data_IF_856719039481
#
_entry.id   IF_856719039481
#
_cell.length_a   1.000
_cell.length_b   1.000
_cell.length_c   1.000
_cell.angle_alpha   90.00
_cell.angle_beta   90.00
_cell.angle_gamma   90.00
#
_symmetry.space_group_name_H-M   'P 1'
#
loop_
_entity.id
_entity.type
_entity.pdbx_description
1 polymer ?
#
# COMPACT_ATOMS: atom_id res chain seq x y z
N UNK A 1 -22.22 -6.16 -28.55
CA UNK A 1 -22.29 -6.71 -27.44
C UNK A 1 -23.17 -8.46 -27.78
N UNK A 2 -22.47 -9.60 -27.83
CA UNK A 2 -22.79 -10.54 -28.09
C UNK A 2 -23.58 -11.28 -26.95
N UNK A 3 -24.86 -11.57 -26.78
CA UNK A 3 -24.80 -12.30 -25.07
C UNK A 3 -24.55 -13.32 -25.36
N UNK A 4 -22.84 -12.78 -23.83
CA UNK A 4 -22.38 -13.79 -23.26
C UNK A 4 -23.39 -14.69 -22.62
N UNK A 5 -23.89 -15.47 -22.82
CA UNK A 5 -24.64 -16.77 -21.77
C UNK A 5 -24.19 -16.11 -20.30
N UNK A 6 -25.40 -15.83 -19.47
CA UNK A 6 -24.81 -15.42 -18.15
C UNK A 6 -24.66 -16.59 -17.37
N UNK A 7 -23.97 -16.12 -16.74
CA UNK A 7 -23.55 -18.12 -16.20
C UNK A 7 -24.86 -18.69 -15.30
N UNK A 8 -24.86 -20.06 -14.75
CA UNK A 8 -25.68 -20.08 -14.28
C UNK A 8 -26.36 -19.67 -12.53
N UNK A 9 -27.08 -18.80 -12.01
CA UNK A 9 -26.87 -18.08 -11.05
C UNK A 9 -26.48 -19.27 -9.63
N UNK A 10 -26.45 -20.14 -9.57
CA UNK A 10 -25.97 -21.31 -8.59
C UNK A 10 -24.10 -21.37 -8.47
N UNK A 11 -23.56 -21.15 -10.13
CA UNK A 11 -22.05 -21.32 -10.34
C UNK A 11 -21.87 -19.73 -9.23
N UNK A 12 -22.01 -18.34 -9.69
CA UNK A 12 -21.76 -17.20 -9.09
C UNK A 12 -21.86 -16.99 -7.65
N UNK A 13 -23.20 -17.81 -7.13
CA UNK A 13 -22.92 -17.84 -5.76
C UNK A 13 -21.80 -18.30 -5.45
N UNK A 14 -21.71 -20.09 -5.74
CA UNK A 14 -20.35 -20.48 -5.29
C UNK A 14 -19.30 -19.73 -5.37
N UNK A 15 -18.74 -19.20 -6.31
CA UNK A 15 -17.32 -18.66 -6.61
C UNK A 15 -17.93 -17.08 -5.36
N UNK A 16 -18.66 -16.65 -5.61
CA UNK A 16 -19.15 -15.26 -4.05
C UNK A 16 -18.74 -15.95 -2.54
N UNK A 17 -19.21 -17.31 -2.30
CA UNK A 17 -18.96 -17.79 -1.26
C UNK A 17 -17.41 -18.11 -0.98
N UNK A 18 -16.59 -19.09 -2.12
CA UNK A 18 -15.25 -19.03 -1.81
C UNK A 18 -14.32 -17.84 -1.71
N UNK A 19 -14.51 -16.70 -2.00
CA UNK A 19 -14.17 -15.44 -2.40
C UNK A 19 -14.35 -14.71 -0.94
N UNK A 20 -15.16 -14.87 -0.12
CA UNK A 20 -15.65 -14.20 1.10
C UNK A 20 -15.09 -15.47 2.35
N UNK A 21 -15.00 -16.75 1.81
CA UNK A 21 -14.27 -17.37 2.52
C UNK A 21 -12.82 -17.05 2.70
N UNK A 22 -11.95 -16.62 1.89
CA UNK A 22 -10.90 -16.89 1.29
C UNK A 22 -10.92 -15.19 1.96
N UNK A 23 -11.57 -14.05 1.74
CA UNK A 23 -11.04 -13.11 2.53
C UNK A 23 -11.17 -13.06 4.40
N UNK A 24 -12.26 -14.05 4.39
CA UNK A 24 -12.31 -14.68 5.77
C UNK A 24 -11.07 -14.97 6.60
N UNK A 25 -10.71 -15.92 5.54
CA UNK A 25 -9.55 -16.91 6.03
C UNK A 25 -8.42 -15.83 6.17
N UNK A 26 -7.93 -14.83 4.86
CA UNK A 26 -7.07 -14.16 5.14
C UNK A 26 -6.85 -12.97 6.42
N UNK A 27 -7.92 -12.37 6.29
CA UNK A 27 -8.14 -11.14 7.44
C UNK A 27 -8.03 -11.92 8.87
N UNK A 28 -8.67 -13.11 8.88
CA UNK A 28 -8.51 -13.66 10.42
C UNK A 28 -6.99 -14.41 10.76
N UNK A 29 -6.35 -14.02 9.58
CA UNK A 29 -4.50 -14.84 9.91
C UNK A 29 -3.93 -13.57 9.73
N UNK A 30 -4.34 -12.13 8.96
CA UNK A 30 -3.30 -11.38 10.10
C UNK A 30 -3.96 -10.74 11.06
N UNK A 31 -4.95 -10.71 11.27
CA UNK A 31 -6.01 -10.54 12.86
C UNK A 31 -4.78 -10.98 13.83
N UNK A 32 -4.67 -12.86 13.58
CA UNK A 32 -4.06 -13.52 14.55
C UNK A 32 -2.60 -13.44 14.56
N UNK A 33 -2.21 -12.96 13.39
CA UNK A 33 -0.89 -12.74 13.15
C UNK A 33 -0.51 -11.34 13.44
N UNK A 34 -1.21 -10.04 13.84
CA UNK A 34 -1.08 -8.92 14.83
C UNK A 34 -1.15 -9.54 16.33
N UNK A 35 -2.11 -10.37 16.70
CA UNK A 35 -2.12 -10.59 18.07
C UNK A 35 -0.98 -11.13 18.96
N UNK A 36 -0.58 -12.35 18.03
CA UNK A 36 0.43 -13.02 18.15
C UNK A 36 1.99 -12.36 18.00
N UNK A 37 1.80 -11.42 17.46
CA UNK A 37 3.65 -10.58 17.10
C UNK A 37 3.66 -9.25 17.69
N UNK A 38 2.48 -9.18 17.27
CA UNK A 38 2.12 -7.53 18.10
C UNK A 38 2.22 -7.20 19.22
N UNK A 39 3.42 -6.26 19.58
CA UNK A 39 3.50 -5.90 20.76
C UNK A 39 3.40 -4.27 20.95
N UNK A 40 2.91 -3.84 22.32
CA UNK A 40 2.88 -2.24 22.22
C UNK A 40 4.41 -1.37 22.95
N UNK A 41 5.21 -1.57 21.37
CA UNK A 41 6.40 -1.13 21.54
C UNK A 41 6.42 -0.33 20.11
N UNK A 42 7.08 0.58 20.07
CA UNK A 42 6.80 1.61 19.30
C UNK A 42 8.53 1.21 18.77
N UNK A 43 8.56 0.51 17.06
CA UNK A 43 9.44 -0.26 16.25
C UNK A 43 9.78 0.99 14.99
N UNK A 44 11.85 0.82 15.01
CA UNK A 44 11.75 1.51 14.01
C UNK A 44 11.29 2.96 13.67
N UNK A 45 10.78 3.30 12.28
CA UNK A 45 9.90 4.88 12.11
C UNK A 45 9.16 5.14 13.20
N UNK A 46 8.64 4.46 14.00
CA UNK A 46 7.19 4.88 14.71
C UNK A 46 8.16 5.37 15.95
N UNK A 47 9.02 5.30 16.14
CA UNK A 47 9.77 6.29 17.39
C UNK A 47 10.21 7.98 16.64
N UNK A 48 10.07 8.08 15.44
CA UNK A 48 9.74 9.50 14.98
C UNK A 48 8.45 10.09 14.62
N UNK A 49 7.24 9.45 15.70
CA UNK A 49 5.96 10.19 15.63
C UNK A 49 5.69 10.48 17.09
N UNK A 50 7.16 9.68 18.58
CA UNK A 50 6.37 9.58 20.05
C UNK A 50 6.16 11.11 20.01
N UNK A 51 7.07 11.79 19.75
CA UNK A 51 7.36 13.34 20.46
C UNK A 51 6.19 14.15 19.53
N UNK A 52 6.05 14.22 19.03
CA UNK A 52 4.98 14.93 18.40
C UNK A 52 3.39 14.91 18.68
N UNK A 53 3.37 13.35 18.52
CA UNK A 53 1.86 12.58 19.38
C UNK A 53 2.23 13.10 20.66
N UNK A 54 2.66 12.78 21.36
CA UNK A 54 3.05 13.83 22.78
C UNK A 54 2.82 15.31 23.32
N UNK A 55 2.45 16.19 21.69
CA UNK A 55 2.86 17.67 21.85
C UNK A 55 3.72 17.82 21.93
N UNK A 56 4.86 17.69 22.18
CA UNK A 56 6.48 18.15 22.31
C UNK A 56 6.83 19.10 21.32
N UNK A 57 5.85 19.05 19.87
CA UNK A 57 6.56 19.72 19.02
C UNK A 57 5.41 20.33 18.25
N UNK A 58 5.16 21.48 18.06
CA UNK A 58 3.87 22.14 17.30
C UNK A 58 3.08 21.22 16.59
N UNK A 59 1.80 21.06 16.75
CA UNK A 59 1.12 20.05 15.93
C UNK A 59 0.93 20.16 14.57
N UNK A 60 0.72 21.30 13.63
CA UNK A 60 0.66 21.35 12.79
C UNK A 60 2.09 21.23 11.47
N UNK A 61 3.13 21.83 12.30
CA UNK A 61 4.73 21.49 12.01
C UNK A 61 4.91 20.32 11.70
N UNK A 62 4.64 19.60 12.63
CA UNK A 62 4.96 18.14 12.95
C UNK A 62 4.08 17.39 11.68
N UNK A 63 3.23 17.41 11.56
CA UNK A 63 2.07 16.87 10.65
C UNK A 63 2.79 17.12 8.94
N UNK A 64 3.29 18.24 8.99
CA UNK A 64 3.79 18.39 7.73
C UNK A 64 4.89 17.72 7.39
N UNK A 65 5.97 18.04 8.77
CA UNK A 65 7.40 17.56 8.86
C UNK A 65 7.41 16.41 8.08
N UNK A 66 8.75 16.74 6.90
CA UNK A 66 9.54 15.35 6.19
C UNK A 66 9.68 14.36 7.33
N UNK A 67 9.69 12.67 6.72
CA UNK A 67 10.81 11.62 7.15
C UNK A 67 10.75 11.10 6.01
N UNK A 68 12.19 10.67 6.61
CA UNK A 68 12.85 9.90 5.34
C UNK A 68 12.29 10.85 3.82
N UNK A 69 12.09 10.70 3.02
CA UNK A 69 11.84 10.68 1.68
C UNK A 69 10.15 10.97 1.63
N UNK A 70 10.05 11.06 2.76
CA UNK A 70 8.14 11.44 2.75
C UNK A 70 7.74 12.22 3.45
N UNK A 71 6.51 13.00 2.94
CA UNK A 71 5.73 14.09 3.60
C UNK A 71 4.32 13.38 3.70
N UNK A 72 4.10 12.99 5.39
CA UNK A 72 3.17 11.53 5.52
C UNK A 72 1.74 12.10 6.60
N UNK A 73 1.14 13.82 6.27
CA UNK A 73 0.22 14.18 6.97
C UNK A 73 -0.89 13.06 7.19
N UNK A 74 -1.24 12.20 6.40
CA UNK A 74 -2.52 11.42 6.86
C UNK A 74 -2.01 10.17 8.36
N UNK A 75 -0.51 9.76 7.89
CA UNK A 75 0.13 9.08 9.03
C UNK A 75 0.20 9.18 10.61
N UNK A 76 1.20 10.82 10.56
CA UNK A 76 0.91 11.68 11.64
C UNK A 76 -0.63 11.81 12.47
N UNK A 77 -1.25 12.01 11.22
CA UNK A 77 -2.68 12.45 12.16
C UNK A 77 -3.64 10.99 12.17
N UNK A 78 -3.27 10.11 11.84
CA UNK A 78 -3.97 8.40 12.07
C UNK A 78 -3.04 8.41 13.17
N UNK A 79 -1.71 8.44 13.73
CA UNK A 79 -0.98 7.78 14.57
C UNK A 79 -1.13 8.67 16.00
N UNK A 80 -0.88 10.07 15.51
CA UNK A 80 -1.56 11.26 17.05
C UNK A 80 -2.80 10.77 17.18
N UNK A 81 -3.90 10.36 16.99
CA UNK A 81 -5.35 10.22 16.89
C UNK A 81 -5.37 8.94 17.63
N UNK A 82 -4.57 7.48 17.30
CA UNK A 82 -5.06 6.15 17.37
C UNK A 82 -4.11 6.36 18.81
N UNK A 83 -2.77 7.33 19.09
CA UNK A 83 -2.12 7.46 20.47
C UNK A 83 -2.86 7.93 21.15
N UNK A 84 -3.71 9.12 21.19
CA UNK A 84 -4.66 9.77 21.98
C UNK A 84 -5.75 8.67 22.60
N UNK A 85 -6.19 7.86 22.06
CA UNK A 85 -7.18 7.21 22.09
C UNK A 85 -7.03 5.56 22.97
N UNK A 86 -5.59 5.48 22.46
CA UNK A 86 -5.17 4.24 23.13
C UNK A 86 -4.05 4.34 24.59
N UNK A 87 -3.20 5.38 24.40
CA UNK A 87 -2.55 5.36 25.09
C UNK A 87 -0.74 5.21 24.81
N UNK A 88 -0.92 5.25 23.52
CA UNK A 88 0.07 4.78 22.53
C UNK A 88 0.09 3.61 22.06
N UNK A 89 -0.82 3.02 22.49
CA UNK A 89 -0.60 1.41 22.22
C UNK A 89 -0.46 1.33 20.95
N UNK A 90 0.99 0.62 20.57
CA UNK A 90 1.15 0.65 19.14
C UNK A 90 0.78 -0.43 18.31
N UNK A 91 -0.15 -1.68 18.93
CA UNK A 91 -0.90 -2.87 17.68
C UNK A 91 -1.54 -1.79 17.72
N UNK A 92 -2.62 -0.43 17.86
CA UNK A 92 -3.65 -0.21 17.58
C UNK A 92 -3.50 0.44 15.86
N UNK A 93 -2.77 0.49 15.37
CA UNK A 93 -2.39 0.89 14.42
C UNK A 93 -1.91 -0.39 13.66
N UNK A 94 -1.45 -1.39 14.05
CA UNK A 94 -1.41 -2.71 13.53
C UNK A 94 -2.88 -3.32 12.65
N UNK A 95 -3.80 -3.57 13.87
CA UNK A 95 -5.03 -3.69 13.83
C UNK A 95 -5.11 -2.88 12.97
N UNK A 96 -5.38 -1.62 12.62
CA UNK A 96 -6.31 -0.12 11.90
C UNK A 96 -5.72 -0.73 10.55
N UNK A 97 -4.28 -1.21 10.17
CA UNK A 97 -3.70 -1.68 9.28
C UNK A 97 -4.53 -2.64 8.37
N UNK A 98 -4.84 -3.78 9.20
CA UNK A 98 -5.54 -4.96 8.83
C UNK A 98 -6.92 -4.99 8.78
N UNK A 99 -7.45 -4.00 9.39
CA UNK A 99 -9.01 -3.35 9.23
C UNK A 99 -9.15 -2.87 8.25
N UNK A 100 -7.89 -1.59 7.53
CA UNK A 100 -8.17 -1.12 6.19
C UNK A 100 -7.84 -1.65 5.17
N UNK A 101 -6.93 -3.22 4.95
CA UNK A 101 -6.62 -3.71 3.81
C UNK A 101 -7.59 -4.65 3.40
N UNK A 102 -7.95 -5.15 4.90
CA UNK A 102 -9.49 -6.22 4.72
C UNK A 102 -10.58 -5.73 4.29
N UNK A 103 -10.73 -4.38 4.88
CA UNK A 103 -12.17 -3.63 4.30
C UNK A 103 -11.56 -3.12 2.48
N UNK A 104 -10.66 -3.07 2.33
CA UNK A 104 -10.34 -2.50 0.70
C UNK A 104 -10.46 -3.90 0.06
N UNK A 105 -10.38 -5.48 0.66
CA UNK A 105 -10.16 -6.50 -0.31
C UNK A 105 -11.61 -6.77 -0.60
N UNK A 106 -12.70 -6.98 0.53
CA UNK A 106 -13.80 -7.18 0.91
C UNK A 106 -14.67 -6.54 -0.66
N UNK A 107 -13.60 -4.79 -0.73
CA UNK A 107 -14.70 -3.74 -1.48
C UNK A 107 -13.98 -4.34 -3.08
N UNK A 108 -12.89 -4.43 -2.92
CA UNK A 108 -12.19 -5.06 -4.98
C UNK A 108 -13.59 -6.00 -4.78
N UNK A 109 -13.47 -7.13 -3.99
CA UNK A 109 -14.62 -8.18 -4.41
C UNK A 109 -15.87 -7.96 -4.63
N UNK A 110 -16.90 -6.89 -3.92
CA UNK A 110 -18.23 -6.69 -3.66
C UNK A 110 -18.15 -6.16 -5.23
N UNK A 111 -17.18 -5.17 -5.16
CA UNK A 111 -17.11 -3.85 -6.40
C UNK A 111 -16.81 -5.06 -7.94
N UNK A 112 -16.47 -5.57 -7.75
CA UNK A 112 -15.85 -6.63 -9.09
C UNK A 112 -17.18 -7.23 -9.25
N UNK A 113 -17.86 -8.08 -8.58
CA UNK A 113 -18.94 -8.39 -9.05
C UNK A 113 -20.24 -7.75 -8.83
N UNK A 114 -20.22 -6.77 -8.32
CA UNK A 114 -21.21 -5.53 -9.26
C UNK A 114 -20.71 -5.26 -10.11
N UNK A 115 -19.49 -5.04 -10.74
CA UNK A 115 -19.00 -4.55 -12.23
C UNK A 115 -19.25 -5.62 -13.78
N UNK A 116 -19.39 -7.22 -12.98
CA UNK A 116 -19.63 -7.62 -13.93
C UNK A 116 -20.89 -8.51 -14.17
N UNK A 117 -21.97 -8.72 -12.91
CA UNK A 117 -23.07 -8.70 -12.52
C UNK A 117 -22.48 -10.41 -12.36
N UNK A 118 -21.41 -10.84 -11.92
CA UNK A 118 -21.63 -12.20 -11.82
C UNK A 118 -20.11 -11.92 -10.46
N UNK A 119 -19.72 -13.12 -10.01
CA UNK A 119 -18.77 -13.24 -9.03
C UNK A 119 -18.28 -14.41 -9.81
N UNK A 120 -16.49 -14.57 -9.59
CA UNK A 120 -15.22 -15.57 -10.25
C UNK A 120 -14.95 -15.75 -8.68
N UNK A 121 -14.36 -16.99 -8.76
CA UNK A 121 -12.99 -17.67 -8.07
C UNK A 121 -11.79 -16.76 -8.34
N UNK A 122 -11.34 -16.01 -9.20
CA UNK A 122 -10.11 -15.12 -9.07
C UNK A 122 -10.34 -14.05 -8.66
N UNK A 123 -11.55 -13.92 -8.01
CA UNK A 123 -11.70 -12.66 -6.70
C UNK A 123 -10.99 -13.06 -5.85
N UNK A 124 -10.79 -13.98 -5.41
CA UNK A 124 -9.85 -14.47 -4.30
C UNK A 124 -8.73 -13.78 -4.00
N UNK A 125 -7.91 -13.88 -5.00
CA UNK A 125 -6.61 -12.41 -5.17
C UNK A 125 -6.81 -11.54 -4.51
N UNK A 126 -8.15 -10.58 -4.55
CA UNK A 126 -7.89 -9.30 -3.97
C UNK A 126 -7.28 -9.47 -2.16
N UNK A 127 -7.70 -10.26 -1.40
CA UNK A 127 -7.65 -11.10 0.15
C UNK A 127 -6.34 -11.75 0.09
N UNK A 128 -5.91 -12.06 -0.84
CA UNK A 128 -4.39 -13.18 -0.90
C UNK A 128 -3.52 -11.97 -0.62
N UNK A 129 -3.51 -11.06 -1.84
CA UNK A 129 -2.41 -10.02 -2.20
C UNK A 129 -2.56 -9.31 -1.26
N UNK A 130 -3.50 -8.68 -0.67
CA UNK A 130 -3.25 -7.18 0.37
C UNK A 130 -3.20 -7.37 1.76
N UNK A 131 -3.63 -9.05 1.90
CA UNK A 131 -3.74 -9.64 3.28
C UNK A 131 -2.15 -10.89 3.47
N UNK A 132 -1.26 -10.58 2.65
CA UNK A 132 -0.41 -11.82 2.54
C UNK A 132 -0.10 -11.30 4.25
N UNK A 133 0.94 -12.41 4.83
CA UNK A 133 1.77 -11.97 5.94
C UNK A 133 3.10 -11.73 5.64
N UNK A 134 3.48 -12.07 4.51
CA UNK A 134 4.96 -11.86 3.93
C UNK A 134 4.79 -10.43 4.13
N UNK A 135 4.24 -9.31 4.29
CA UNK A 135 4.25 -7.69 4.31
C UNK A 135 4.49 -7.84 5.88
N UNK A 136 4.90 -8.24 6.69
CA UNK A 136 5.09 -8.40 8.11
C UNK A 136 5.18 -7.06 8.56
N UNK A 137 6.35 -6.67 7.96
CA UNK A 137 6.55 -4.80 8.43
C UNK A 137 5.32 -3.85 8.02
N UNK A 138 4.57 -3.78 7.39
CA UNK A 138 3.53 -3.64 6.90
C UNK A 138 1.99 -4.20 7.77
N UNK A 139 1.96 -5.03 8.46
CA UNK A 139 1.24 -5.09 9.30
C UNK A 139 1.73 -5.33 10.87
N UNK A 140 2.57 -5.37 11.36
CA UNK A 140 3.10 -5.37 12.57
C UNK A 140 3.50 -3.64 12.65
N UNK A 141 4.09 -2.78 12.28
CA UNK A 141 4.23 -1.26 12.40
C UNK A 141 3.37 -0.69 12.43
N UNK A 142 3.36 0.22 13.90
CA UNK A 142 2.12 1.36 14.00
C UNK A 142 1.81 2.43 13.18
N UNK A 143 3.19 3.19 12.17
CA UNK A 143 2.98 3.87 11.35
C UNK A 143 2.87 3.06 10.03
N UNK A 144 2.47 1.68 9.88
CA UNK A 144 2.35 1.52 8.81
C UNK A 144 0.70 1.84 8.09
N UNK A 145 0.03 2.27 9.21
CA UNK A 145 -1.27 2.47 8.73
C UNK A 145 -0.94 3.41 7.68
N UNK A 146 -0.25 4.66 7.13
CA UNK A 146 -0.11 5.08 6.19
C UNK A 146 -0.18 4.32 4.88
N UNK A 147 0.51 3.32 5.13
CA UNK A 147 0.74 2.25 3.69
C UNK A 147 -0.71 1.39 3.10
N UNK A 148 -1.14 1.47 4.52
CA UNK A 148 -2.56 0.76 4.16
C UNK A 148 -3.77 1.82 3.52
N UNK A 149 -3.32 2.94 3.93
CA UNK A 149 -4.61 4.05 3.77
C UNK A 149 -3.67 4.59 2.34
N UNK A 150 -3.26 4.50 2.23
CA UNK A 150 -2.18 4.40 0.41
C UNK A 150 -2.70 3.49 -0.43
N UNK A 151 -2.44 2.27 -0.14
CA UNK A 151 -2.92 1.49 -0.46
C UNK A 151 -5.30 1.63 -1.03
N UNK A 152 -5.09 1.86 0.01
CA UNK A 152 -7.09 2.16 -0.07
C UNK A 152 -6.91 3.07 -1.30
N UNK A 153 -6.49 3.98 -1.06
CA UNK A 153 -6.56 5.39 -2.20
C UNK A 153 -6.34 5.51 -3.30
N UNK A 154 -5.30 4.13 -3.79
CA UNK A 154 -4.35 3.82 -4.85
C UNK A 154 -5.35 2.78 -5.49
N UNK A 155 -5.58 1.82 -5.01
CA UNK A 155 -6.40 1.01 -5.10
C UNK A 155 -7.59 0.67 -5.59
N UNK A 156 -8.52 1.66 -4.55
CA UNK A 156 -9.78 2.16 -4.84
C UNK A 156 -9.61 3.54 -6.04
N UNK A 157 -8.91 4.26 -6.51
CA UNK A 157 -8.90 4.94 -7.45
C UNK A 157 -8.73 4.15 -8.61
N UNK A 158 -7.82 3.13 -8.90
CA UNK A 158 -7.21 2.42 -9.86
C UNK A 158 -8.73 1.39 -9.71
N UNK A 159 -9.06 0.86 -9.50
CA UNK A 159 -10.30 0.30 -9.64
C UNK A 159 -11.56 1.18 -10.26
N UNK A 160 -12.13 2.43 -9.40
CA UNK A 160 -12.50 3.35 -9.93
C UNK A 160 -12.56 4.07 -11.29
N UNK A 161 -11.15 3.71 -11.69
CA UNK A 161 -10.97 4.13 -13.05
C UNK A 161 -11.31 3.12 -14.14
N UNK A 162 -11.12 1.72 -13.65
CA UNK A 162 -11.70 0.87 -14.15
C UNK A 162 -13.13 0.64 -14.01
N UNK A 163 -14.07 0.79 -13.17
CA UNK A 163 -15.18 0.51 -13.46
C UNK A 163 -16.05 1.70 -14.26
N UNK A 164 -15.72 2.79 -14.57
CA UNK A 164 -15.91 4.14 -15.37
C UNK A 164 -16.67 4.88 -14.25
N UNK A 165 -16.02 4.62 -13.02
CA UNK A 165 -16.92 5.71 -11.80
C UNK A 165 -16.75 7.01 -12.16
N UNK A 166 -15.99 8.12 -13.01
CA UNK A 166 -16.05 9.17 -13.32
C UNK A 166 -17.58 9.36 -14.13
N UNK A 167 -18.65 8.38 -14.28
CA UNK A 167 -19.60 9.16 -15.75
C UNK A 167 -20.50 8.98 -14.35
N UNK A 168 -20.57 8.86 -12.86
CA UNK A 168 -21.50 9.45 -12.06
C UNK A 168 -20.99 9.98 -10.59
N UNK A 169 -22.05 10.93 -10.62
CA UNK A 169 -21.16 11.88 -9.46
C UNK A 169 -20.39 11.46 -8.04
N UNK A 170 -21.34 10.78 -7.02
CA UNK A 170 -20.63 9.77 -6.01
C UNK A 170 -19.29 9.38 -6.68
N UNK A 171 -18.73 8.79 -7.86
CA UNK A 171 -18.06 8.08 -8.60
C UNK A 171 -16.52 9.09 -8.83
N UNK A 172 -17.22 10.15 -8.87
CA UNK A 172 -16.45 11.34 -9.01
C UNK A 172 -15.66 12.39 -8.00
N UNK A 173 -16.86 12.28 -6.90
CA UNK A 173 -16.18 12.46 -5.41
C UNK A 173 -14.86 11.87 -4.91
N UNK A 174 -15.61 10.27 -4.88
CA UNK A 174 -14.05 9.31 -5.04
C UNK A 174 -13.28 9.16 -5.13
N UNK A 175 -13.32 9.67 -6.52
CA UNK A 175 -11.75 9.25 -7.18
C UNK A 175 -11.23 11.16 -7.07
N UNK A 176 -12.08 11.32 -7.01
CA UNK A 176 -11.38 13.27 -6.78
C UNK A 176 -10.48 13.12 -5.44
N UNK A 177 -11.19 12.77 -4.44
CA UNK A 177 -10.72 12.30 -2.72
C UNK A 177 -9.50 11.30 -2.81
N UNK A 178 -9.84 10.45 -3.37
CA UNK A 178 -8.84 9.84 -3.42
C UNK A 178 -7.55 10.38 -4.23
N UNK A 179 -7.56 10.86 -5.41
CA UNK A 179 -6.82 11.34 -5.95
C UNK A 179 -5.77 12.80 -4.61
N UNK A 180 -6.69 13.17 -4.59
CA UNK A 180 -5.88 14.17 -2.94
C UNK A 180 -5.49 13.39 -1.83
N UNK A 181 -6.00 12.47 -1.52
CA UNK A 181 -5.57 11.90 -0.70
C UNK A 181 -3.78 11.12 -0.70
N UNK A 182 -3.84 11.01 -1.88
CA UNK A 182 -2.54 9.89 -2.65
C UNK A 182 -1.04 10.70 -2.25
N UNK A 183 -0.48 12.28 -2.16
CA UNK A 183 0.22 12.85 -2.33
C UNK A 183 0.51 13.20 -0.66
N UNK A 184 -0.63 12.95 0.13
CA UNK A 184 -0.47 13.01 2.35
C UNK A 184 -0.46 11.76 2.20
N UNK A 185 0.04 10.38 1.49
CA UNK A 185 0.25 9.43 1.99
C UNK A 185 1.46 9.00 1.69
N UNK A 186 2.74 9.77 1.15
CA UNK A 186 3.98 9.94 1.14
C UNK A 186 4.61 10.04 -0.26
N UNK A 187 5.30 9.13 -1.13
CA UNK A 187 6.42 9.24 -1.88
C UNK A 187 5.82 8.14 -3.24
N UNK A 188 5.00 6.90 -2.17
CA UNK A 188 4.36 6.25 -3.41
C UNK A 188 3.09 6.74 -3.78
N UNK A 189 2.08 7.59 -2.65
CA UNK A 189 1.18 8.27 -3.30
C UNK A 189 1.70 9.48 -4.47
N UNK A 190 2.22 10.21 -3.89
CA UNK A 190 2.85 11.27 -5.03
C UNK A 190 3.61 10.88 -6.23
N UNK A 191 3.84 9.50 -6.28
CA UNK A 191 4.41 8.96 -7.69
C UNK A 191 2.73 9.02 -8.62
N UNK A 192 1.45 8.15 -8.04
CA UNK A 192 0.71 7.66 -8.66
C UNK A 192 -0.23 8.69 -9.05
N UNK A 193 -0.26 9.91 -8.29
CA UNK A 193 -1.13 11.23 -8.36
C UNK A 193 -0.39 11.94 -9.52
N UNK A 194 0.67 11.82 -10.15
CA UNK A 194 1.18 12.14 -11.06
C UNK A 194 0.75 11.81 -12.13
N UNK A 195 0.62 10.14 -12.49
CA UNK A 195 0.22 9.52 -13.54
C UNK A 195 -1.35 9.34 -13.18
N UNK A 196 -1.71 9.72 -12.44
CA UNK A 196 -3.54 9.72 -12.67
C UNK A 196 -3.94 10.97 -13.24
N UNK A 197 -3.53 12.16 -12.78
CA UNK A 197 -3.49 13.36 -13.47
C UNK A 197 -3.86 13.66 -15.16
N UNK A 198 -3.09 13.15 -15.80
CA UNK A 198 -3.42 13.29 -17.20
C UNK A 198 -4.76 12.22 -17.48
N UNK A 199 -5.56 11.55 -16.55
CA UNK A 199 -6.31 10.52 -16.72
C UNK A 199 -7.65 11.42 -16.16
N UNK A 200 -7.47 12.53 -15.15
CA UNK A 200 -8.53 13.34 -14.72
C UNK A 200 -8.90 14.43 -16.54
N UNK A 201 -7.91 14.60 -16.62
CA UNK A 201 -8.00 15.86 -17.42
C UNK A 201 -8.47 15.15 -18.49
N UNK A 202 -8.59 14.18 -19.16
CA UNK A 202 -8.79 13.46 -20.40
C UNK A 202 -10.16 13.32 -19.99
N UNK A 203 -10.66 12.18 -18.66
CA UNK A 203 -11.91 12.07 -18.31
C UNK A 203 -12.62 13.82 -18.22
N UNK A 204 -12.17 14.81 -17.84
CA UNK A 204 -12.56 15.66 -18.03
C UNK A 204 -13.20 16.38 -19.07
N UNK A 205 -12.27 16.55 -20.17
CA UNK A 205 -12.31 16.55 -21.64
C UNK A 205 -13.38 16.02 -22.34
N UNK A 206 -13.55 14.48 -22.10
CA UNK A 206 -14.47 13.66 -22.35
C UNK A 206 -16.06 14.08 -21.79
N UNK A 207 -16.20 14.08 -20.66
CA UNK A 207 -17.44 14.68 -19.99
C UNK A 207 -17.65 16.16 -20.50
N UNK A 208 -16.74 16.83 -20.52
CA UNK A 208 -17.47 18.31 -21.33
C UNK A 208 -18.07 18.00 -22.98
N UNK A 209 -16.92 17.11 -23.43
CA UNK A 209 -17.81 16.83 -25.06
C UNK A 209 -18.96 16.29 -25.08
N UNK A 210 -19.44 15.47 -24.25
CA UNK A 210 -20.99 15.50 -24.22
C UNK A 210 -21.73 16.57 -24.25
N UNK A 211 -21.46 17.88 -24.40
CA UNK A 211 -22.48 18.97 -24.42
C UNK A 211 -23.62 19.18 -23.71
N UNK A 212 -24.10 18.04 -22.78
CA UNK A 212 -25.10 18.26 -21.87
C UNK A 212 -24.46 18.95 -20.47
N UNK A 213 -25.92 19.50 -19.56
CA UNK A 213 -25.33 20.06 -18.62
C UNK A 213 -24.71 19.17 -17.80
N UNK A 214 -24.95 17.84 -17.67
CA UNK A 214 -24.80 16.83 -16.78
C UNK A 214 -22.99 16.86 -17.17
N UNK A 215 -22.71 16.25 -18.30
CA UNK A 215 -21.25 16.38 -18.44
C UNK A 215 -20.33 17.39 -18.15
N UNK A 216 -21.17 18.74 -18.60
CA UNK A 216 -20.38 19.84 -18.47
C UNK A 216 -19.67 19.96 -16.48
N UNK A 217 -20.81 19.67 -15.73
CA UNK A 217 -21.17 19.95 -14.36
C UNK A 217 -19.50 18.54 -13.73
N UNK A 218 -19.93 17.72 -14.38
CA UNK A 218 -19.04 16.22 -14.26
C UNK A 218 -17.46 16.73 -14.94
N UNK A 219 -17.79 17.18 -15.90
CA UNK A 219 -15.92 17.38 -16.58
C UNK A 219 -15.39 18.62 -15.29
N UNK A 220 -16.52 19.79 -15.07
CA UNK A 220 -15.68 20.69 -14.25
C UNK A 220 -15.43 20.89 -12.72
N UNK A 221 -16.10 19.09 -12.47
CA UNK A 221 -15.70 18.56 -11.01
C UNK A 221 -14.65 17.98 -11.11
N UNK A 222 -14.22 17.16 -12.11
CA UNK A 222 -12.79 16.13 -12.20
C UNK A 222 -11.62 17.45 -12.69
N UNK A 223 -12.03 18.64 -13.45
CA UNK A 223 -11.14 19.45 -13.29
C UNK A 223 -10.36 20.24 -11.76
N UNK A 224 -11.43 20.28 -11.05
CA UNK A 224 -11.48 21.03 -10.03
C UNK A 224 -10.63 19.58 -8.89
N UNK A 225 -10.96 18.96 -8.96
CA UNK A 225 -10.16 17.54 -8.72
C UNK A 225 -8.80 17.26 -8.90
N UNK A 226 -8.10 17.52 -10.05
CA UNK A 226 -7.57 17.64 -10.83
C UNK A 226 -6.20 18.82 -10.32
N UNK A 227 -6.62 19.88 -10.62
CA UNK A 227 -6.27 20.90 -9.72
C UNK A 227 -6.09 20.89 -8.58
N UNK A 228 -6.69 21.00 -7.28
CA UNK A 228 -6.41 20.57 -6.49
C UNK A 228 -5.30 19.08 -6.12
N UNK A 229 -5.42 18.14 -6.92
CA UNK A 229 -4.37 17.37 -6.83
C UNK A 229 -2.88 17.97 -7.15
N UNK A 230 -2.82 18.33 -8.41
CA UNK A 230 -1.35 19.23 -8.76
C UNK A 230 -1.46 20.20 -7.54
N UNK A 231 -2.02 21.21 -6.74
CA UNK A 231 -1.42 22.15 -6.22
C UNK A 231 -1.02 21.08 -4.64
N UNK A 232 -1.88 20.50 -3.99
CA UNK A 232 -0.84 19.29 -3.31
C UNK A 232 0.15 18.81 -3.42
N UNK A 233 0.00 18.60 -5.03
CA UNK A 233 1.77 17.74 -5.01
C UNK A 233 2.69 18.85 -5.11
N UNK A 234 2.36 20.27 -5.53
CA UNK A 234 3.20 21.40 -5.41
C UNK A 234 3.63 21.92 -4.28
N UNK A 235 2.45 21.74 -3.38
CA UNK A 235 2.85 21.76 -1.64
C UNK A 235 3.40 21.16 -0.94
N UNK A 236 3.32 19.74 -1.75
CA UNK A 236 4.16 18.37 -0.66
C UNK A 236 5.85 18.73 -0.86
N UNK A 237 6.20 19.52 -2.17
CA UNK A 237 7.28 19.92 -2.35
C UNK A 237 7.88 21.28 -1.86
N UNK A 238 7.24 22.04 -1.27
CA UNK A 238 7.44 23.11 -0.81
C UNK A 238 8.29 23.12 0.72
N UNK A 239 9.53 23.47 0.64
CA UNK A 239 10.33 23.49 1.73
C UNK A 239 10.97 21.89 1.88
N UNK A 240 11.04 21.22 0.56
CA UNK A 240 10.89 19.65 0.66
C UNK A 240 12.54 19.41 0.67
N UNK A 241 13.87 18.85 1.42
CA UNK A 241 14.71 18.25 1.33
C UNK A 241 14.73 17.21 1.13
N UNK A 242 15.36 16.39 0.05
CA UNK A 242 15.62 14.98 0.28
C UNK A 242 16.58 14.61 1.36
N UNK A 243 16.32 13.34 1.97
CA UNK A 243 17.16 13.09 2.63
C UNK A 243 18.65 12.39 1.98
N UNK A 244 20.20 12.71 2.86
CA UNK A 244 21.34 12.70 2.86
C UNK A 244 21.23 11.38 1.82
N UNK A 245 22.14 11.15 0.49
CA UNK A 245 22.37 10.08 -0.45
C UNK A 245 22.75 9.23 -0.19
N UNK A 246 22.87 8.55 0.76
CA UNK A 246 23.97 7.29 1.38
C UNK A 246 23.67 5.92 0.61
N UNK A 247 22.62 6.00 0.52
CA UNK A 247 21.92 4.89 0.27
C UNK A 247 21.54 4.73 -1.54
N UNK A 248 21.97 6.01 -2.13
CA UNK A 248 21.50 6.23 -3.56
C UNK A 248 22.49 5.14 -4.37
N UNK A 249 22.48 4.93 -5.54
CA UNK A 249 23.01 4.41 -6.66
C UNK A 249 22.72 4.82 -7.89
N UNK A 250 23.81 4.99 -8.83
CA UNK A 250 23.85 5.15 -10.24
C UNK A 250 24.08 4.26 -11.39
N UNK A 251 24.39 3.02 -10.66
CA UNK A 251 24.99 2.10 -11.31
C UNK A 251 23.75 1.05 -12.10
N UNK A 252 23.75 1.47 -13.35
CA UNK A 252 22.23 0.85 -14.05
C UNK A 252 21.98 -0.73 -13.72
N UNK A 253 23.26 -1.72 -13.82
CA UNK A 253 22.99 -2.81 -13.27
C UNK A 253 22.31 -3.33 -11.39
N UNK A 254 22.70 -2.20 -10.48
CA UNK A 254 21.98 -2.13 -9.12
C UNK A 254 20.79 -2.15 -9.23
N UNK A 255 20.74 -0.60 -10.05
CA UNK A 255 19.08 -0.21 -10.61
C UNK A 255 18.12 -1.23 -10.78
N UNK A 256 18.63 -2.18 -12.04
CA UNK A 256 18.10 -3.20 -12.80
C UNK A 256 17.96 -4.47 -11.94
N UNK A 257 18.98 -4.32 -10.95
CA UNK A 257 18.35 -5.93 -10.08
C UNK A 257 17.81 -5.36 -8.92
N UNK A 258 17.67 -4.12 -8.32
CA UNK A 258 16.40 -4.00 -7.06
C UNK A 258 15.30 -4.05 -7.85
N UNK A 259 15.03 -3.03 -8.83
CA UNK A 259 13.86 -3.32 -9.45
C UNK A 259 13.54 -4.53 -9.62
N UNK A 260 13.97 -5.30 -10.38
CA UNK A 260 13.84 -6.51 -10.35
C UNK A 260 13.08 -7.51 -9.30
N UNK A 261 14.18 -7.09 -8.34
CA UNK A 261 13.60 -7.25 -6.96
C UNK A 261 11.99 -7.39 -6.04
N UNK A 262 11.87 -6.12 -6.84
CA UNK A 262 10.56 -4.82 -5.98
C UNK A 262 9.80 -5.87 -6.94
N UNK A 263 9.43 -5.55 -8.43
CA UNK A 263 8.65 -6.29 -9.18
C UNK A 263 8.52 -8.04 -8.78
N UNK A 264 9.35 -8.72 -8.41
CA UNK A 264 9.54 -9.83 -7.68
C UNK A 264 8.12 -10.08 -7.00
N UNK A 265 7.82 -9.17 -5.74
CA UNK A 265 7.29 -9.32 -4.89
C UNK A 265 5.54 -9.08 -5.10
N UNK A 266 5.14 -8.95 -6.66
CA UNK A 266 4.01 -7.81 -6.66
C UNK A 266 2.64 -9.48 -6.34
N UNK A 267 3.41 -10.43 -6.01
CA UNK A 267 2.30 -11.55 -6.05
C UNK A 267 2.42 -11.78 -4.42
N UNK A 268 3.44 -11.13 -3.34
CA UNK A 268 3.53 -11.84 -1.87
C UNK A 268 5.00 -11.73 -2.16
N UNK A 269 5.27 -12.59 -1.10
CA UNK A 269 7.05 -12.99 -0.46
C UNK A 269 7.53 -13.66 -2.07
N UNK A 270 9.01 -13.48 -1.56
CA UNK A 270 9.51 -14.09 -2.89
C UNK A 270 10.79 -14.87 -2.01
N UNK A 271 10.77 -16.46 -2.59
CA UNK A 271 12.16 -16.83 -2.19
C UNK A 271 13.38 -16.20 -2.43
N UNK A 272 14.51 -16.33 -1.98
CA UNK A 272 16.12 -15.54 -2.44
C UNK A 272 16.28 -16.21 -3.54
N UNK A 273 16.17 -17.46 -3.79
CA UNK A 273 16.81 -18.60 -5.36
C UNK A 273 16.20 -18.66 -6.42
N UNK A 274 14.57 -18.09 -6.37
CA UNK A 274 13.43 -17.83 -7.45
C UNK A 274 13.28 -16.56 -7.87
N UNK A 275 13.57 -15.54 -6.80
CA UNK A 275 13.26 -14.43 -7.38
C UNK A 275 13.40 -13.72 -9.06
N UNK A 276 15.06 -14.21 -9.10
CA UNK A 276 15.16 -13.59 -10.97
C UNK A 276 14.73 -13.85 -12.40
N UNK A 277 13.98 -15.26 -11.80
CA UNK A 277 12.93 -15.90 -12.90
C UNK A 277 11.67 -15.32 -12.92
N UNK A 278 10.90 -14.81 -11.37
CA UNK A 278 9.78 -14.47 -10.82
C UNK A 278 9.78 -12.86 -11.29
N UNK A 279 10.67 -12.38 -10.96
CA UNK A 279 10.59 -11.08 -11.46
C UNK A 279 10.97 -10.72 -13.03
N UNK A 280 11.66 -11.62 -13.90
CA UNK A 280 11.91 -11.34 -15.16
C UNK A 280 10.30 -12.12 -15.85
N UNK A 281 10.24 -12.68 -15.13
CA UNK A 281 8.25 -12.98 -15.91
C UNK A 281 7.25 -12.18 -15.42
N UNK A 282 7.31 -11.25 -14.25
CA UNK A 282 6.13 -10.33 -13.77
C UNK A 282 6.84 -9.13 -14.38
N UNK A 283 8.02 -8.73 -14.80
CA UNK A 283 8.33 -7.47 -15.73
C UNK A 283 7.52 -7.68 -17.46
N UNK A 284 7.58 -8.95 -17.88
CA UNK A 284 7.90 -8.80 -18.85
C UNK A 284 6.08 -9.35 -19.07
N UNK A 285 5.02 -9.98 -18.24
CA UNK A 285 3.70 -9.87 -18.37
C UNK A 285 2.94 -8.39 -18.17
N UNK A 286 4.12 -7.27 -17.08
CA UNK A 286 3.66 -6.25 -17.01
C UNK A 286 3.91 -5.45 -18.36
N UNK A 287 4.86 -5.50 -18.99
CA UNK A 287 4.90 -4.91 -20.38
C UNK A 287 3.98 -5.66 -21.79
N UNK A 288 3.84 -6.84 -21.71
CA UNK A 288 2.49 -7.60 -22.52
C UNK A 288 1.52 -7.05 -22.20
N UNK A 289 0.73 -6.50 -21.05
CA UNK A 289 -0.36 -6.35 -20.36
C UNK A 289 -0.41 -4.30 -20.49
N UNK A 290 0.74 -3.71 -20.45
CA UNK A 290 1.11 -2.32 -21.09
C UNK A 290 0.86 -2.28 -22.81
N UNK A 291 1.29 -2.72 -23.53
CA UNK A 291 1.22 -3.29 -24.67
C UNK A 291 -0.28 -3.27 -25.71
N UNK A 292 -0.93 -4.05 -24.62
CA UNK A 292 -2.45 -4.74 -24.95
C UNK A 292 -2.83 -3.24 -24.45
N UNK A 293 -2.83 -2.92 -23.56
CA UNK A 293 -4.14 -1.64 -23.03
C UNK A 293 -3.33 -0.59 -24.27
N UNK A 294 -1.66 -0.07 -24.34
CA UNK A 294 -1.79 0.91 -25.51
C UNK A 294 -2.76 0.57 -26.86
N UNK A 295 -2.19 -0.73 -27.14
CA UNK A 295 -3.15 -0.75 -28.52
C UNK A 295 -4.62 -0.58 -28.16
N UNK A 296 -5.18 -0.91 -27.34
CA UNK A 296 -6.67 -1.00 -26.76
C UNK A 296 -7.04 0.24 -26.83
N UNK A 297 -6.31 1.02 -26.34
CA UNK A 297 -6.48 2.74 -26.19
C UNK A 297 -6.56 3.60 -27.31
N UNK A 298 -5.57 2.80 -28.16
CA UNK A 298 -5.04 3.50 -29.83
C UNK A 298 -6.81 3.34 -31.03
N UNK A 299 -7.10 1.64 -30.83
CA UNK A 299 -7.54 1.58 -31.67
C UNK A 299 -9.14 1.26 -31.04
N UNK A 300 -9.22 1.55 -29.93
CA UNK A 300 -10.82 1.33 -29.63
C UNK A 300 -11.62 2.82 -29.27
N UNK A 301 -12.74 2.92 -29.48
CA UNK A 301 -13.63 4.28 -29.35
C UNK A 301 -14.19 4.11 -27.95
N UNK A 302 -14.73 2.55 -27.56
CA UNK A 302 -15.58 2.46 -26.24
C UNK A 302 -13.85 2.04 -25.38
N UNK A 303 -14.17 2.44 -24.44
CA UNK A 303 -13.26 1.72 -23.23
C UNK A 303 -11.96 2.58 -23.21
N UNK A 304 -11.45 3.52 -24.23
CA UNK A 304 -10.14 4.22 -24.05
C UNK A 304 -9.49 5.02 -22.98
N UNK A 305 -10.20 5.56 -22.54
CA UNK A 305 -10.16 5.87 -20.94
C UNK A 305 -9.86 5.19 -20.11
N UNK A 306 -10.30 3.74 -19.74
CA UNK A 306 -10.29 2.36 -19.07
C UNK A 306 -9.05 1.90 -19.24
N UNK A 307 -8.38 1.71 -20.36
CA UNK A 307 -7.42 1.30 -20.74
C UNK A 307 -5.96 2.53 -20.53
N UNK A 308 -6.22 4.00 -21.08
CA UNK A 308 -5.21 4.82 -20.53
C UNK A 308 -5.55 4.59 -19.04
N UNK A 309 -6.55 4.74 -18.38
CA UNK A 309 -6.24 4.80 -16.49
C UNK A 309 -5.12 3.34 -16.36
N UNK A 310 -5.68 2.12 -16.62
CA UNK A 310 -4.87 0.94 -16.28
C UNK A 310 -3.18 1.09 -16.34
N UNK A 311 -3.10 2.00 -17.66
CA UNK A 311 -1.89 1.73 -18.25
C UNK A 311 -1.02 2.83 -17.28
N UNK A 312 -1.77 4.31 -17.47
CA UNK A 312 -0.80 5.29 -15.95
C UNK A 312 -0.84 4.45 -14.96
N UNK A 313 -1.56 3.19 -13.94
CA UNK A 313 -1.49 2.44 -13.16
C UNK A 313 0.03 1.40 -12.86
N UNK A 314 0.36 0.83 -13.95
CA UNK A 314 1.27 0.16 -14.52
C UNK A 314 2.50 1.30 -14.81
N UNK A 315 2.77 2.72 -15.23
CA UNK A 315 3.53 3.00 -15.23
C UNK A 315 3.88 4.15 -14.07
N UNK A 316 2.93 4.15 -13.26
CA UNK A 316 3.40 4.32 -11.96
C UNK A 316 3.65 3.39 -10.69
N UNK A 317 3.52 2.02 -10.90
CA UNK A 317 3.88 0.86 -10.33
C UNK A 317 5.98 0.89 -10.69
N UNK A 318 5.84 0.77 -12.18
CA UNK A 318 6.98 0.67 -12.70
C UNK A 318 7.81 1.95 -12.32
N UNK A 319 7.54 3.24 -12.28
CA UNK A 319 8.06 4.75 -11.67
C UNK A 319 8.59 4.35 -9.88
N UNK A 320 7.66 3.72 -9.06
CA UNK A 320 7.88 3.61 -7.86
C UNK A 320 9.06 2.78 -7.93
N UNK A 321 8.76 1.22 -8.51
CA UNK A 321 10.01 0.31 -8.42
C UNK A 321 11.59 0.88 -8.42
N UNK A 322 11.28 1.66 -10.02
CA UNK A 322 12.65 2.63 -10.25
C UNK A 322 13.05 3.77 -9.15
N UNK A 323 12.15 3.98 -8.55
CA UNK A 323 12.59 5.26 -7.81
C UNK A 323 12.55 4.53 -6.38
N UNK A 324 12.48 3.23 -5.93
CA UNK A 324 12.96 2.47 -5.08
C UNK A 324 14.80 2.00 -5.30
N UNK A 325 14.45 1.43 -6.60
CA UNK A 325 15.84 1.02 -7.10
C UNK A 325 17.05 2.02 -6.98
N UNK A 326 16.84 3.47 -7.62
CA UNK A 326 17.89 4.89 -7.47
C UNK A 326 18.13 5.08 -6.02
N UNK A 327 16.78 5.13 -5.02
CA UNK A 327 16.94 5.46 -3.91
C UNK A 327 17.75 4.53 -3.01
N UNK A 328 17.64 2.94 -3.00
CA UNK A 328 17.82 2.15 -2.38
C UNK A 328 19.07 1.33 -2.59
N UNK A 329 18.79 1.22 -3.95
CA UNK A 329 20.06 0.50 -4.44
C UNK A 329 21.64 0.41 -4.32
N UNK A 330 21.93 1.45 -3.48
CA UNK A 330 23.15 1.40 -2.99
C UNK A 330 23.21 0.69 -1.34
N UNK A 331 22.03 0.72 -0.57
CA UNK A 331 22.23 0.18 0.41
C UNK A 331 22.47 -1.24 0.77
N UNK A 332 21.54 -2.12 0.06
CA UNK A 332 22.08 -3.47 0.18
C UNK A 332 22.06 -4.47 -0.91
N UNK A 333 22.46 -4.99 -1.56
CA UNK A 333 22.12 -6.01 -2.49
C UNK A 333 20.73 -6.77 -2.54
N UNK A 334 19.95 -6.71 -1.70
CA UNK A 334 18.58 -6.92 -1.66
C UNK A 334 17.37 -6.18 -1.09
N UNK A 335 17.77 -4.90 -1.75
CA UNK A 335 17.11 -3.47 -0.84
C UNK A 335 15.68 -3.57 -1.54
N UNK A 336 15.54 -4.43 -3.20
CA UNK A 336 14.42 -4.48 -3.47
C UNK A 336 13.25 -5.04 -2.55
N UNK A 337 13.95 -6.30 -1.48
CA UNK A 337 13.21 -7.49 -0.63
C UNK A 337 12.40 -6.96 0.63
N UNK A 338 12.96 -5.36 0.88
CA UNK A 338 12.53 -4.73 2.17
C UNK A 338 10.82 -5.45 1.98
N UNK A 339 10.28 -5.47 3.20
CA UNK A 339 8.25 -6.25 3.10
C UNK A 339 7.73 -5.09 3.14
N UNK A 340 8.48 -3.51 3.65
CA UNK A 340 7.64 -2.58 3.35
C UNK A 340 7.05 -2.13 1.51
N UNK A 341 7.74 -2.94 1.18
CA UNK A 341 7.26 -2.61 -0.69
C UNK A 341 6.97 -3.59 -1.14
N UNK A 342 6.19 -4.51 -0.50
CA UNK A 342 5.49 -5.76 -0.94
C UNK A 342 3.97 -5.31 -1.25
N UNK A 343 3.57 -4.55 -0.02
CA UNK A 343 1.58 -3.54 0.14
C UNK A 343 1.88 -3.04 -1.38
N UNK A 344 3.11 -2.31 -1.37
CA UNK A 344 3.43 -1.31 -2.70
C UNK A 344 3.36 -2.04 -4.05
N UNK A 345 3.98 -2.82 -4.39
CA UNK A 345 4.15 -4.16 -5.57
C UNK A 345 2.91 -4.86 -5.83
N UNK A 346 1.93 -5.07 -4.57
CA UNK A 346 0.72 -5.79 -5.17
C UNK A 346 -0.41 -5.20 -5.87
N UNK A 347 -0.13 -3.57 -6.26
CA UNK A 347 -0.72 -2.99 -6.53
C UNK A 347 -0.42 -3.65 -8.05
N UNK A 348 0.87 -3.66 -8.88
CA UNK A 348 0.85 -4.58 -10.27
C UNK A 348 0.44 -5.67 -10.35
N UNK A 349 -0.12 -6.48 -9.37
CA UNK A 349 -0.89 -8.02 -9.31
C UNK A 349 -2.33 -7.76 -10.05
N UNK A 350 -2.90 -6.49 -9.12
CA UNK A 350 -3.99 -5.98 -9.30
C UNK A 350 -4.18 -5.67 -10.47
N UNK A 351 -3.40 -4.75 -10.92
CA UNK A 351 -3.36 -3.97 -12.16
C UNK A 351 -3.41 -4.84 -13.74
N UNK A 352 -2.28 -6.18 -13.39
CA UNK A 352 -2.15 -7.12 -14.15
C UNK A 352 -3.79 -7.64 -14.33
N UNK A 353 -4.25 -8.17 -13.20
CA UNK A 353 -5.76 -8.79 -13.23
C UNK A 353 -6.71 -7.78 -13.50
N UNK A 354 -6.78 -6.53 -13.29
CA UNK A 354 -7.85 -5.97 -14.33
C UNK A 354 -7.20 -5.42 -15.50
N UNK A 355 -5.96 -5.76 -15.99
CA UNK A 355 -5.84 -5.69 -17.59
C UNK A 355 -6.37 -6.81 -17.90
N UNK A 356 -6.63 -8.22 -17.59
CA UNK A 356 -7.24 -9.30 -17.74
C UNK A 356 -8.20 -9.44 -18.21
N UNK A 357 -9.18 -8.52 -17.18
CA UNK A 357 -10.51 -8.25 -17.46
C UNK A 357 -11.00 -7.37 -18.76
N UNK A 358 -10.40 -6.86 -19.27
CA UNK A 358 -10.14 -6.14 -20.52
C UNK A 358 -9.74 -6.99 -21.59
N UNK A 359 -10.02 -8.12 -21.80
CA UNK A 359 -9.84 -9.13 -22.81
C UNK A 359 -10.62 -9.39 -23.22
N UNK A 360 -11.33 -9.14 -24.56
CA UNK A 360 -12.79 -9.86 -24.95
C UNK A 360 -12.90 -10.46 -24.82
N UNK A 361 -12.43 -12.16 -25.59
CA UNK A 361 -12.54 -13.39 -25.28
C UNK A 361 -12.45 -13.84 -23.76
N UNK A 362 -13.76 -14.42 -23.49
CA UNK A 362 -14.03 -15.05 -22.18
C UNK A 362 -13.05 -16.03 -22.04
N UNK A 363 -12.97 -16.97 -22.06
CA UNK A 363 -11.70 -18.22 -22.53
C UNK A 363 -11.17 -17.29 -21.85
N UNK A 364 -9.88 -16.76 -22.94
CA UNK A 364 -8.34 -16.06 -22.34
C UNK A 364 -8.60 -15.35 -20.88
N UNK A 365 -9.92 -14.68 -20.45
CA UNK A 365 -9.81 -13.50 -19.36
C UNK A 365 -9.99 -14.48 -18.63
N UNK A 366 -10.80 -15.93 -18.53
CA UNK A 366 -11.07 -16.53 -17.03
C UNK A 366 -9.58 -17.27 -17.24
N UNK A 367 -8.75 -17.46 -18.52
CA UNK A 367 -7.34 -18.46 -18.16
C UNK A 367 -6.64 -17.26 -17.44
N UNK A 368 -6.45 -16.23 -17.92
CA UNK A 368 -5.19 -15.04 -17.34
C UNK A 368 -5.81 -14.81 -15.48
N UNK A 369 -7.28 -15.09 -15.27
CA UNK A 369 -7.71 -14.88 -13.97
C UNK A 369 -7.07 -15.72 -12.97
N UNK A 370 -7.49 -17.13 -14.14
CA UNK A 370 -6.94 -18.45 -13.01
C UNK A 370 -5.57 -18.44 -12.54
N UNK A 371 -4.60 -18.27 -13.87
CA UNK A 371 -3.11 -18.10 -13.96
C UNK A 371 -2.58 -17.23 -12.61
N UNK A 372 -3.67 -15.84 -12.66
CA UNK A 372 -3.09 -15.13 -11.68
C UNK A 372 -3.70 -15.19 -10.40
N UNK A 373 -4.60 -15.72 -9.70
CA UNK A 373 -4.78 -16.57 -8.78
C UNK A 373 -3.96 -17.79 -8.12
N UNK A 374 -3.51 -18.66 -9.36
CA UNK A 374 -2.94 -19.74 -9.07
C UNK A 374 -1.27 -19.29 -8.70
N UNK A 375 -1.28 -18.25 -9.53
CA UNK A 375 0.03 -17.40 -8.57
C UNK A 375 0.01 -17.13 -6.88
N UNK A 376 -0.73 -16.13 -7.05
CA UNK A 376 -1.08 -15.87 -5.45
C UNK A 376 -1.08 -16.98 -4.84
N UNK A 377 -2.05 -18.16 -4.60
CA UNK A 377 -2.05 -18.88 -4.43
C UNK A 377 -0.31 -20.02 -3.89
N UNK A 378 0.36 -19.90 -4.79
CA UNK A 378 1.65 -20.43 -4.63
C UNK A 378 2.70 -19.62 -3.98
N UNK A 379 2.49 -18.35 -3.86
CA UNK A 379 3.06 -17.16 -3.11
C UNK A 379 2.98 -17.89 -1.24
N UNK A 380 1.21 -17.99 -1.46
CA UNK A 380 0.86 -17.58 0.01
C UNK A 380 1.63 -18.68 1.17
N UNK A 381 2.05 -20.20 0.82
CA UNK A 381 2.69 -20.79 2.25
C UNK A 381 4.24 -20.21 2.42
N UNK A 382 4.94 -19.65 1.48
CA UNK A 382 6.31 -19.06 1.62
C UNK A 382 5.43 -17.37 2.45
N UNK A 383 4.77 -16.69 2.02
CA UNK A 383 4.43 -15.41 2.70
C UNK A 383 4.06 -15.78 4.10
N UNK A 384 3.50 -16.93 4.41
CA UNK A 384 3.12 -17.58 6.15
C UNK A 384 4.17 -17.56 6.88
N UNK A 385 5.27 -18.22 5.99
CA UNK A 385 6.54 -18.59 6.37
C UNK A 385 7.14 -17.83 6.72
N UNK A 386 7.33 -17.14 5.69
CA UNK A 386 8.65 -15.79 6.34
C UNK A 386 7.56 -14.58 7.15
N UNK A 387 6.48 -14.04 6.74
CA UNK A 387 5.85 -13.80 8.17
C UNK A 387 5.70 -14.21 9.52
N UNK A 388 5.60 -15.36 9.56
CA UNK A 388 6.00 -15.76 11.05
C UNK A 388 6.97 -16.10 11.59
N UNK A 389 7.82 -16.14 10.61
CA UNK A 389 9.42 -16.67 11.18
C UNK A 389 9.91 -14.80 11.87
N UNK A 390 9.46 -13.90 10.75
CA UNK A 390 9.96 -12.48 10.99
C UNK A 390 9.78 -12.21 11.93
N UNK A 391 8.02 -12.06 12.17
CA UNK A 391 7.17 -11.90 13.47
C UNK A 391 7.53 -12.42 14.56
N UNK A 392 8.29 -13.78 14.54
CA UNK A 392 8.52 -14.07 16.18
C UNK A 392 9.58 -13.80 16.07
N UNK A 393 10.92 -13.26 15.36
CA UNK A 393 12.11 -12.70 15.82
C UNK A 393 11.87 -11.48 16.57
N UNK A 394 11.00 -10.65 15.94
CA UNK A 394 10.68 -8.93 16.08
C UNK A 394 10.05 -9.41 17.38
N UNK A 395 9.14 -10.41 17.97
CA UNK A 395 8.08 -10.05 18.84
C UNK A 395 9.35 -10.58 20.28
N UNK A 396 9.94 -11.62 19.91
CA UNK A 396 11.80 -11.67 20.63
C UNK A 396 12.04 -10.84 20.97
N UNK A 397 12.54 -9.95 20.37
CA UNK A 397 13.26 -8.94 20.88
C UNK A 397 12.90 -7.45 21.50
N UNK A 398 11.35 -7.51 20.99
CA UNK A 398 10.30 -6.33 21.44
C UNK A 398 10.15 -6.91 23.07
N UNK A 399 9.98 -8.83 23.62
CA UNK A 399 9.86 -9.05 24.89
C UNK A 399 10.79 -8.82 25.70
N UNK A 400 12.42 -9.10 24.97
CA UNK A 400 13.39 -9.03 25.78
C UNK A 400 13.24 -7.32 26.42
N UNK A 401 13.04 -6.14 25.45
CA UNK A 401 13.34 -5.12 25.54
C UNK A 401 12.49 -4.38 26.62
N UNK A 402 11.11 -5.49 26.73
CA UNK A 402 9.59 -5.00 27.66
C UNK A 402 10.15 -5.61 29.16
N UNK A 403 11.07 -6.88 29.02
CA UNK A 403 11.63 -7.64 30.20
C UNK A 403 12.17 -6.25 30.74
N UNK A 404 13.46 -6.16 30.49
CA UNK A 404 14.54 -4.88 30.92
C UNK A 404 13.58 -3.65 31.31
N UNK A 405 12.88 -3.24 30.84
CA UNK A 405 12.10 -2.24 30.99
C UNK A 405 11.09 -2.14 32.61
N UNK A 406 10.65 -3.46 32.72
CA UNK A 406 10.15 -4.02 33.58
C UNK A 406 10.93 -4.22 34.74
N UNK A 407 11.92 -4.57 34.27
CA UNK A 407 13.33 -4.79 35.44
C UNK A 407 13.81 -3.43 35.95
N UNK A 408 13.39 -2.25 35.39
CA UNK A 408 13.75 -1.06 36.25
C UNK A 408 14.97 -0.72 35.29
N UNK A 409 15.23 -1.13 34.08
CA UNK A 409 16.50 -0.44 33.43
C UNK A 409 16.00 0.84 33.21
N UNK A 410 17.09 2.07 33.28
CA UNK A 410 16.73 3.23 32.99
C UNK A 410 16.52 3.56 31.06
N UNK A 411 16.00 4.50 30.76
CA UNK A 411 15.89 4.96 29.33
C UNK A 411 17.60 5.07 28.58
N UNK A 412 18.75 5.58 29.17
CA UNK A 412 19.66 5.43 28.24
C UNK A 412 20.10 4.11 28.66
N UNK A 413 19.73 2.87 29.22
CA UNK A 413 20.70 1.73 29.70
C UNK A 413 19.53 0.94 28.30
N UNK A 414 18.39 1.05 28.12
CA UNK A 414 17.68 1.11 27.09
C UNK A 414 18.00 1.62 25.68
N UNK A 415 18.46 2.67 25.94
CA UNK A 415 18.72 3.12 24.33
C UNK A 415 20.21 2.49 24.02
N UNK A 416 21.70 2.58 25.21
CA UNK A 416 22.40 1.66 24.84
C UNK A 416 22.61 0.50 24.05
N UNK A 417 21.72 -0.55 25.22
CA UNK A 417 21.45 -2.24 24.50
C UNK A 417 20.59 -2.47 23.29
N UNK A 418 19.37 -1.38 23.05
CA UNK A 418 18.58 -1.62 21.95
C UNK A 418 18.20 -0.75 20.65
N UNK A 419 19.41 0.52 20.77
CA UNK A 419 19.04 0.91 19.71
C UNK A 419 19.90 0.52 17.89
N UNK A 420 20.24 -0.47 18.03
CA UNK A 420 20.40 -0.91 16.87
C UNK A 420 19.44 -1.98 16.24
N UNK A 421 18.70 -2.62 17.37
CA UNK A 421 17.70 -3.71 16.89
C UNK A 421 16.67 -3.47 17.20
N UNK A 422 16.42 -1.91 17.09
CA UNK A 422 15.00 -1.25 17.35
C UNK A 422 15.18 -0.22 16.20
N UNK A 423 16.25 -0.50 15.27
CA UNK A 423 16.42 0.77 13.94
C UNK A 423 16.06 1.89 14.05
N UNK A 424 16.50 2.18 15.37
CA UNK A 424 16.71 3.64 15.85
C UNK A 424 17.97 4.56 15.31
N UNK A 425 18.62 5.56 15.43
CA UNK A 425 19.52 6.00 14.17
C UNK A 425 20.57 6.28 15.88
N UNK A 426 20.16 6.38 16.97
CA UNK A 426 21.58 6.02 18.45
C UNK A 426 20.77 5.89 19.30
N UNK A 427 21.74 5.79 20.49
CA UNK A 427 20.70 5.76 21.95
C UNK A 427 20.62 6.73 22.51
N UNK A 428 20.89 7.74 22.34
CA UNK A 428 20.65 8.72 23.16
C UNK A 428 18.93 9.31 22.29
N UNK A 429 18.81 9.15 20.71
CA UNK A 429 17.74 9.35 20.40
C UNK A 429 16.59 8.37 21.04
N UNK A 430 16.64 7.18 21.44
CA UNK A 430 15.79 6.13 21.69
C UNK A 430 15.30 6.45 23.05
N UNK A 431 16.62 7.04 24.39
CA UNK A 431 16.50 7.10 25.53
C UNK A 431 15.32 8.28 25.28
N UNK A 432 15.73 9.62 25.14
CA UNK A 432 15.05 10.77 24.92
C UNK A 432 12.67 9.98 24.85
N UNK A 433 13.33 9.03 23.84
CA UNK A 433 11.80 9.15 23.53
C UNK A 433 10.95 8.35 24.47
N UNK A 434 11.59 7.05 25.08
CA UNK A 434 11.36 6.06 26.10
C UNK A 434 10.84 7.11 27.58
N UNK A 435 11.77 8.79 27.74
CA UNK A 435 11.61 9.42 28.61
C UNK A 435 10.28 10.18 28.31
N UNK A 436 9.73 10.36 27.01
CA UNK A 436 8.40 11.35 26.71
C UNK A 436 7.46 9.76 26.75
N UNK A 437 7.62 9.19 26.23
CA UNK A 437 6.44 7.75 26.72
C UNK A 437 6.21 7.61 28.10
N UNK A 438 7.00 7.74 29.29
CA UNK A 438 7.21 8.11 30.71
C UNK A 438 6.47 9.10 31.17
N UNK A 439 6.87 9.78 31.10
CA UNK A 439 5.92 11.50 31.41
C UNK A 439 4.68 11.39 30.78
N UNK A 440 4.11 10.83 29.46
CA UNK A 440 3.20 10.78 29.38
C UNK A 440 2.12 9.70 30.06
N UNK A 441 3.03 8.78 30.53
CA UNK A 441 2.10 7.03 31.46
C UNK A 441 1.70 6.31 29.92
N UNK A 442 2.19 6.58 29.02
CA UNK A 442 2.06 5.67 28.04
C UNK A 442 2.87 4.43 28.01
N UNK A 443 1.55 3.88 27.09
CA UNK A 443 1.84 2.13 26.96
C UNK A 443 2.68 1.50 28.06
N UNK A 444 3.25 0.51 27.72
CA UNK A 444 4.51 -0.26 28.96
C UNK A 444 4.89 0.19 29.75
N UNK A 445 5.54 1.72 29.52
CA UNK A 445 6.40 2.82 30.29
C UNK A 445 5.80 3.39 31.30
N UNK A 446 4.61 3.65 31.71
CA UNK A 446 4.02 4.28 32.53
C UNK A 446 4.40 4.03 34.22
N UNK A 447 4.29 2.60 34.84
CA UNK A 447 5.21 2.02 35.63
C UNK A 447 6.73 1.85 36.20
N UNK A 448 7.36 2.48 34.75
CA UNK A 448 8.86 2.35 34.97
C UNK A 448 8.95 3.54 35.62
N UNK A 449 9.97 3.83 37.15
CA UNK A 449 10.55 4.63 37.78
C UNK A 449 11.24 5.36 37.11
N UNK A 450 10.71 6.77 37.20
CA UNK A 450 11.53 7.89 37.30
C UNK A 450 12.34 7.81 37.71
N UNK A 451 14.22 7.84 37.31
CA UNK A 451 14.74 8.55 38.48
C UNK A 451 15.36 9.10 39.36
#
# INVERSE_FOLDING_TARGET
MTESAAAPPGASRRALFFCLAAWAAASLGAAAFVLAFGRDVPFADDWAFVEGAAGREPFWPWVWKPHNEHRMPIARLATAGLARLTGFDSRAGMAASVAMLSALALGLILAMRRWRGESRYADAIFPLLLLDLGQYFNLLMNTQVFVAAAAMARDGLAFAFFAEAWKRRGGIAAMGLGLWLLPLCGGYGLILAAFALPVFLAAAAARMREGDRRGRTSGAALLFFAAGGAALMALYFAGYHPAAPDDSTSDPARILAVFAQYMSQAFGAVPLRSWPVMGAGWIAAGVAAAAWLGWKAARGRQGRLRALALLMVFCAVMAEGLAVALRRGGAHPTAGFHSRFLTTATLFGLALYFAGETIPSPRWRRLAGTLLLAAALLHVPYGIYFGVREGRKRAETLDAFLGDARAGMDARQLGERYADVLHVPHSAYLARRIEVLQSEGWGPFRDAKTP
#
